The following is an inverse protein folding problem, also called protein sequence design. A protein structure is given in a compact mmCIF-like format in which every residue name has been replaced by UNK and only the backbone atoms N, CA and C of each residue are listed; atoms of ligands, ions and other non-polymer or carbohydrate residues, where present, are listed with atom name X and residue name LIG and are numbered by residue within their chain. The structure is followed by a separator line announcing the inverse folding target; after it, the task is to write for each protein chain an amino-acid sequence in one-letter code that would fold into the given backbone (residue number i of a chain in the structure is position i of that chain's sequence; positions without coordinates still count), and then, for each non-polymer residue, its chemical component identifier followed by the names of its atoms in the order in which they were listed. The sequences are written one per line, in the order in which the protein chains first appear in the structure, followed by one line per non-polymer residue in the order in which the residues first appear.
data_IF_680664536397
#
_entry.id   IF_680664536397
#
_cell.length_a   1.000
_cell.length_b   1.000
_cell.length_c   1.000
_cell.angle_alpha   90.00
_cell.angle_beta   90.00
_cell.angle_gamma   90.00
#
_symmetry.space_group_name_H-M   'P 1'
#
loop_
_entity.id
_entity.type
_entity.pdbx_description
1 polymer ?
#
# COMPACT_ATOMS: atom_id res chain seq x y z
N UNK A 1 7.47 -3.33 -6.42
CA UNK A 1 7.52 -1.88 -6.52
C UNK A 1 8.78 -1.27 -5.74
N UNK A 2 9.89 0.33 -5.92
CA UNK A 2 10.83 0.20 -5.76
C UNK A 2 10.52 1.60 -4.56
N UNK A 3 11.28 1.29 -3.92
CA UNK A 3 11.20 2.68 -2.42
C UNK A 3 12.79 2.81 -1.89
N UNK A 4 13.01 4.11 -1.54
CA UNK A 4 13.97 4.48 -0.70
C UNK A 4 13.53 4.90 0.50
N UNK A 5 14.26 4.12 1.49
CA UNK A 5 14.16 4.50 2.62
C UNK A 5 15.05 5.63 3.27
N UNK A 6 13.87 6.40 3.40
CA UNK A 6 14.01 7.65 4.19
C UNK A 6 14.74 7.69 5.57
N UNK A 7 13.77 7.32 6.72
CA UNK A 7 14.38 6.88 8.28
C UNK A 7 13.55 5.51 8.01
N UNK A 8 14.43 5.20 9.58
CA UNK A 8 13.54 3.96 10.53
C UNK A 8 14.16 4.26 11.95
N UNK A 9 13.23 3.46 12.49
CA UNK A 9 13.12 3.06 13.94
C UNK A 9 12.95 1.70 14.31
N UNK A 10 14.09 1.18 15.09
CA UNK A 10 13.43 -0.05 15.75
C UNK A 10 12.78 0.50 16.87
N UNK A 11 11.88 -0.50 17.13
CA UNK A 11 11.38 -0.93 19.05
C UNK A 11 10.58 -1.83 18.88
N UNK A 12 10.47 -2.95 19.96
CA UNK A 12 10.46 -3.89 20.52
C UNK A 12 10.15 -5.47 19.22
N UNK A 13 11.21 -5.42 18.76
CA UNK A 13 11.85 -6.34 17.43
C UNK A 13 11.42 -5.92 16.32
N UNK A 14 10.50 -4.91 15.86
CA UNK A 14 10.13 -4.34 14.94
C UNK A 14 10.73 -3.07 14.22
N UNK A 15 10.73 -3.32 12.73
CA UNK A 15 11.31 -1.79 12.28
C UNK A 15 10.88 -1.25 11.67
N UNK A 16 10.43 -0.27 11.57
CA UNK A 16 9.44 1.16 11.48
C UNK A 16 9.96 1.80 10.42
N UNK A 17 9.43 2.03 8.74
CA UNK A 17 10.13 2.79 8.18
C UNK A 17 8.90 3.85 7.90
N UNK A 18 10.10 5.01 7.52
CA UNK A 18 9.30 5.96 6.19
C UNK A 18 9.86 6.12 4.56
N UNK A 19 9.17 5.21 3.91
CA UNK A 19 9.94 4.94 2.47
C UNK A 19 9.25 6.27 1.64
N UNK A 20 10.27 6.14 0.25
CA UNK A 20 9.57 7.12 -0.70
C UNK A 20 9.51 6.40 -1.87
N UNK A 21 8.76 6.64 -2.31
CA UNK A 21 8.35 5.73 -4.11
C UNK A 21 8.18 6.97 -5.18
N UNK A 22 7.84 6.62 -6.40
CA UNK A 22 7.80 7.56 -7.37
C UNK A 22 5.78 8.08 -7.61
N UNK A 23 5.30 7.78 -6.22
CA UNK A 23 3.86 7.66 -6.13
C UNK A 23 3.62 8.80 -5.18
N UNK A 24 4.79 9.17 -4.62
CA UNK A 24 4.64 9.60 -2.92
C UNK A 24 5.38 8.86 -1.66
N UNK A 25 5.06 9.51 -0.18
CA UNK A 25 5.57 8.91 0.60
C UNK A 25 4.59 7.97 1.77
N UNK A 26 5.10 6.88 2.33
CA UNK A 26 4.29 5.83 3.10
C UNK A 26 5.33 5.30 4.39
N UNK A 27 4.37 4.99 5.45
CA UNK A 27 5.04 4.19 6.73
C UNK A 27 4.87 2.87 6.75
N UNK A 28 5.68 2.31 6.98
CA UNK A 28 5.29 0.71 6.99
C UNK A 28 6.38 -0.10 8.11
N UNK A 29 6.13 -1.14 8.34
CA UNK A 29 6.68 -2.09 9.05
C UNK A 29 7.37 -2.99 7.96
N UNK A 30 8.78 -2.69 8.27
CA UNK A 30 9.82 -3.40 7.26
C UNK A 30 10.10 -4.93 7.99
N UNK A 31 10.09 -5.89 7.06
CA UNK A 31 10.65 -7.10 7.27
C UNK A 31 11.98 -7.32 6.28
N UNK A 32 12.74 -8.36 7.37
CA UNK A 32 14.02 -8.62 6.67
C UNK A 32 15.55 -7.90 7.49
N UNK A 33 16.14 -8.12 7.18
CA UNK A 33 17.82 -7.33 7.60
C UNK A 33 17.32 -5.92 7.73
N UNK A 34 17.95 -4.63 8.96
CA UNK A 34 17.90 -3.33 8.87
C UNK A 34 18.19 -2.90 7.42
N UNK A 35 17.57 -2.21 6.73
CA UNK A 35 17.25 -1.61 6.14
C UNK A 35 18.36 0.06 6.40
N UNK A 36 19.14 0.32 5.06
CA UNK A 36 19.97 1.62 5.04
C UNK A 36 19.33 2.65 4.75
N UNK A 37 19.25 4.12 5.00
CA UNK A 37 18.79 4.76 5.14
C UNK A 37 19.40 6.06 3.37
N UNK A 38 18.83 6.17 2.46
CA UNK A 38 18.67 6.53 1.46
C UNK A 38 19.57 5.94 0.46
N UNK A 39 19.18 4.04 0.65
CA UNK A 39 19.32 3.21 0.08
C UNK A 39 17.95 2.85 -0.96
N UNK A 40 17.74 2.52 -2.17
CA UNK A 40 16.41 2.07 -2.67
C UNK A 40 16.49 0.55 -2.75
N UNK A 41 15.41 0.00 -2.63
CA UNK A 41 14.66 -1.27 -2.23
C UNK A 41 13.91 -1.77 -3.19
N UNK A 42 13.98 -3.07 -3.86
CA UNK A 42 12.82 -3.40 -4.51
C UNK A 42 11.62 -4.33 -3.39
N UNK A 43 10.41 -3.63 -3.19
CA UNK A 43 9.79 -4.18 -2.33
C UNK A 43 8.57 -5.17 -2.71
N UNK A 44 7.86 -5.75 -1.75
CA UNK A 44 6.91 -5.74 -1.74
C UNK A 44 5.88 -5.68 -1.18
N UNK A 45 4.30 -4.78 -1.16
CA UNK A 45 3.99 -4.45 -0.05
C UNK A 45 2.40 -5.03 0.26
N UNK A 46 2.21 -5.55 1.61
CA UNK A 46 1.36 -5.90 1.65
C UNK A 46 0.52 -5.28 3.17
N UNK A 47 -1.17 -5.11 2.74
CA UNK A 47 -1.81 -4.63 3.40
C UNK A 47 -2.68 -5.84 4.35
N UNK A 48 -2.17 -6.46 5.71
CA UNK A 48 -2.66 -7.18 6.34
C UNK A 48 -3.83 -6.95 7.00
N UNK A 49 -4.55 -5.47 6.97
CA UNK A 49 -6.44 -5.45 7.45
C UNK A 49 -7.13 -5.74 5.84
N UNK A 50 -8.41 -6.33 6.90
CA UNK A 50 -9.41 -6.68 6.14
C UNK A 50 -9.95 -4.89 6.03
N UNK A 51 -10.01 -4.70 4.90
CA UNK A 51 -11.04 -3.13 4.36
C UNK A 51 -11.96 -2.88 3.69
N UNK A 52 -12.94 -2.54 4.15
CA UNK A 52 -14.40 -2.46 3.93
C UNK A 52 -14.84 -1.15 2.67
N UNK A 53 -15.58 -1.71 1.76
CA UNK A 53 -16.00 -0.72 0.61
C UNK A 53 -16.86 0.42 1.32
N UNK A 54 -16.79 1.78 0.96
CA UNK A 54 -17.33 2.56 1.85
C UNK A 54 -17.02 3.29 2.55
N UNK A 55 -15.80 2.75 3.53
CA UNK A 55 -15.43 2.97 4.57
C UNK A 55 -13.92 3.26 4.61
N UNK A 56 -13.26 2.32 4.23
CA UNK A 56 -11.86 1.83 4.24
C UNK A 56 -11.26 2.44 2.44
N UNK A 57 -12.18 2.17 2.14
CA UNK A 57 -12.14 2.67 -0.08
C UNK A 57 -12.99 3.09 -0.27
N UNK A 58 -13.26 4.26 -1.38
CA UNK A 58 -13.86 4.77 -1.90
C UNK A 58 -14.04 5.04 -3.29
N UNK A 59 -14.43 5.65 -4.11
CA UNK A 59 -14.28 5.74 -5.40
C UNK A 59 -13.81 7.25 -5.39
N UNK A 60 -12.87 7.38 -6.34
CA UNK A 60 -12.02 8.80 -7.12
C UNK A 60 -12.74 9.10 -8.13
N UNK A 61 -12.86 10.21 -8.84
CA UNK A 61 -13.45 10.65 -10.01
C UNK A 61 -11.95 10.93 -11.10
N UNK A 62 -11.05 11.40 -10.24
CA UNK A 62 -9.44 11.43 -11.24
C UNK A 62 -8.67 9.87 -11.25
N UNK A 63 -8.28 10.04 -12.41
CA UNK A 63 -7.69 8.94 -12.51
C UNK A 63 -5.77 9.26 -12.13
N UNK A 64 -5.46 8.81 -10.61
CA UNK A 64 -4.36 9.89 -10.12
C UNK A 64 -3.64 7.83 -9.27
N UNK A 65 -2.57 8.02 -8.80
CA UNK A 65 -1.56 7.28 -8.49
C UNK A 65 -0.44 7.85 -7.53
N UNK A 66 -1.30 7.25 -6.64
CA UNK A 66 -0.83 8.38 -5.15
C UNK A 66 -0.47 7.65 -3.65
N UNK A 67 0.62 7.85 -3.05
CA UNK A 67 0.93 7.37 -1.81
C UNK A 67 1.30 8.52 -1.05
N UNK A 68 0.34 8.94 0.33
CA UNK A 68 0.49 9.91 0.89
C UNK A 68 0.52 9.52 2.61
N UNK A 69 0.88 10.16 3.31
CA UNK A 69 0.84 10.01 4.61
C UNK A 69 0.02 10.92 4.87
N UNK A 70 -0.99 10.31 5.48
CA UNK A 70 -2.54 11.21 6.55
C UNK A 70 -2.40 11.19 7.80
N UNK A 71 -2.43 11.98 8.99
CA UNK A 71 -2.01 11.76 10.29
C UNK A 71 -1.31 10.72 10.63
N UNK A 72 -1.76 9.15 11.06
CA UNK A 72 -0.92 8.25 11.69
C UNK A 72 -1.67 7.13 10.29
N UNK A 73 -2.12 7.37 9.16
CA UNK A 73 -2.18 6.25 8.19
C UNK A 73 -1.72 6.69 6.83
N UNK A 74 -2.08 6.02 5.64
CA UNK A 74 -1.18 6.25 4.43
C UNK A 74 -2.71 6.17 3.64
N UNK A 75 -2.90 6.84 2.85
CA UNK A 75 -3.64 6.86 1.81
C UNK A 75 -2.90 6.04 0.65
N UNK A 76 -3.88 5.29 -0.61
CA UNK A 76 -3.35 4.95 -1.98
C UNK A 76 -4.33 5.67 -2.65
N UNK A 77 -4.00 5.89 -3.80
CA UNK A 77 -5.16 6.11 -5.03
C UNK A 77 -4.59 5.26 -6.17
N UNK A 78 -5.33 4.92 -6.67
CA UNK A 78 -5.25 3.51 -8.26
C UNK A 78 -6.52 3.20 -8.39
N UNK A 79 -5.90 2.26 -9.34
CA UNK A 79 -7.33 1.49 -10.45
C UNK A 79 -8.04 0.27 -9.95
N UNK A 80 -9.16 -0.29 -9.71
CA UNK A 80 -9.18 -1.40 -9.26
C UNK A 80 -9.22 -2.36 -10.50
N UNK A 81 -8.55 -3.43 -10.37
CA UNK A 81 -7.70 -3.61 -11.67
C UNK A 81 -8.75 -5.04 -11.83
N UNK A 82 -8.98 -5.80 -10.58
CA UNK A 82 -9.62 -7.18 -10.61
C UNK A 82 -10.17 -7.45 -9.14
N UNK A 83 -11.42 -8.06 -9.33
CA UNK A 83 -12.07 -8.27 -7.95
C UNK A 83 -12.32 -10.21 -8.09
N UNK A 84 -12.13 -10.68 -6.83
CA UNK A 84 -12.77 -12.01 -6.53
C UNK A 84 -14.21 -12.00 -6.15
N UNK A 85 -15.42 -12.12 -6.65
CA UNK A 85 -16.19 -11.91 -5.69
C UNK A 85 -16.71 -12.89 -4.34
N UNK A 86 -15.63 -14.04 -4.89
CA UNK A 86 -15.95 -14.90 -3.67
C UNK A 86 -15.17 -14.69 -2.24
N UNK A 87 -14.00 -14.00 -2.52
CA UNK A 87 -13.34 -13.87 -1.56
C UNK A 87 -13.08 -12.44 -0.84
N UNK A 88 -13.72 -11.62 -1.78
CA UNK A 88 -13.54 -10.30 -1.56
C UNK A 88 -11.90 -9.86 -1.86
N UNK A 89 -10.91 -10.86 -2.60
CA UNK A 89 -9.53 -10.34 -2.91
C UNK A 89 -9.52 -9.34 -3.91
N UNK A 90 -9.14 -8.14 -4.30
CA UNK A 90 -8.96 -7.51 -5.19
C UNK A 90 -7.47 -6.47 -5.85
N UNK A 91 -7.01 -6.57 -6.78
CA UNK A 91 -6.07 -6.08 -7.42
C UNK A 91 -6.18 -4.54 -7.69
N UNK A 92 -5.12 -3.72 -6.84
CA UNK A 92 -5.11 -2.19 -7.23
C UNK A 92 -4.06 -1.97 -7.53
N UNK A 93 -3.78 -1.59 -8.93
CA UNK A 93 -3.15 -0.97 -9.92
C UNK A 93 -2.32 0.84 -9.20
N UNK A 94 -1.25 0.31 -9.10
CA UNK A 94 -0.30 1.87 -8.81
C UNK A 94 0.44 1.80 -9.59
N UNK A 95 0.78 2.61 -10.92
CA UNK A 95 1.11 2.48 -11.94
C UNK A 95 1.73 1.25 -12.22
N UNK A 96 3.24 1.03 -12.55
CA UNK A 96 3.54 -0.41 -12.60
C UNK A 96 3.88 -1.13 -11.64
N UNK A 97 3.05 -0.91 -10.40
CA UNK A 97 2.90 -2.06 -9.36
C UNK A 97 1.45 -2.43 -9.34
N UNK A 98 1.20 -3.14 -8.27
CA UNK A 98 0.16 -3.86 -8.12
C UNK A 98 0.15 -3.75 -6.64
N UNK A 99 -0.96 -3.97 -5.89
CA UNK A 99 -1.14 -4.00 -3.95
C UNK A 99 -2.56 -4.81 -4.43
N UNK A 100 -2.35 -6.19 -3.64
CA UNK A 100 -3.49 -6.81 -3.14
C UNK A 100 -3.88 -6.83 -1.81
N UNK A 101 -5.57 -6.50 -2.26
CA UNK A 101 -6.04 -5.95 -0.74
C UNK A 101 -7.27 -7.17 -0.55
N UNK A 102 -7.63 -7.48 1.00
CA UNK A 102 -8.65 -8.40 1.11
C UNK A 102 -9.72 -7.18 1.53
N UNK A 103 -10.81 -7.43 1.40
CA UNK A 103 -12.24 -6.53 1.07
C UNK A 103 -13.42 -7.35 1.46
N UNK A 104 -14.52 -6.27 2.01
CA UNK A 104 -16.08 -6.83 1.76
C UNK A 104 -16.63 -5.48 2.44
N UNK A 105 -17.86 -5.97 1.88
CA UNK A 105 -18.78 -5.07 1.51
C UNK A 105 -18.81 -5.04 -0.23
N UNK A 106 -19.63 -4.03 -0.89
CA UNK A 106 -20.02 -4.00 -1.97
C UNK A 106 -19.15 -2.82 -3.17
N UNK A 107 -18.32 -3.77 -3.60
CA UNK A 107 -17.63 -3.32 -4.61
C UNK A 107 -17.77 -2.39 -5.58
N UNK A 108 -16.75 -1.56 -5.82
CA UNK A 108 -16.76 -0.59 -7.07
C UNK A 108 -16.52 -1.68 -8.22
N UNK A 109 -17.14 -1.02 -9.70
CA UNK A 109 -17.00 -2.01 -10.90
C UNK A 109 -15.02 -1.97 -11.00
N UNK A 110 -14.92 -2.99 -11.46
CA UNK A 110 -14.07 -3.17 -12.44
C UNK A 110 -13.28 -1.82 -12.96
N UNK A 111 -12.09 -1.28 -13.01
CA UNK A 111 -11.67 -0.16 -13.74
C UNK A 111 -11.70 1.25 -12.85
N UNK A 112 -12.72 1.19 -11.72
CA UNK A 112 -12.62 2.24 -11.15
C UNK A 112 -11.78 3.09 -10.46
N UNK A 113 -11.52 4.45 -10.17
CA UNK A 113 -10.74 5.19 -9.61
C UNK A 113 -10.71 4.68 -8.34
N UNK A 114 -10.12 4.09 -7.34
CA UNK A 114 -9.83 4.34 -5.74
C UNK A 114 -9.27 5.23 -4.95
N UNK A 115 -9.48 5.26 -3.68
CA UNK A 115 -8.88 5.85 -3.09
C UNK A 115 -8.82 4.83 -1.14
N UNK A 116 -7.77 4.02 -1.03
CA UNK A 116 -8.38 3.64 0.28
C UNK A 116 -6.89 3.62 1.51
N UNK A 117 -7.50 3.68 2.26
CA UNK A 117 -6.65 4.18 4.27
C UNK A 117 -6.08 3.10 4.54
N UNK A 118 -5.26 3.02 4.84
CA UNK A 118 -4.59 1.64 6.32
C UNK A 118 -3.79 2.10 7.30
N UNK A 119 -3.38 2.23 8.17
CA UNK A 119 -2.58 2.34 9.33
C UNK A 119 -1.49 0.97 9.10
N UNK A 120 -2.24 0.08 8.83
CA UNK A 120 -0.95 -0.94 8.54
C UNK A 120 -0.66 -1.48 7.25
N UNK A 121 0.55 -1.49 7.12
CA UNK A 121 1.55 -1.85 5.79
C UNK A 121 2.66 -2.89 6.26
N UNK A 122 2.48 -3.44 5.35
CA UNK A 122 4.59 -4.20 5.91
C UNK A 122 4.78 -4.46 4.57
N UNK A 123 6.33 -3.83 4.58
CA UNK A 123 7.04 -4.43 3.39
C UNK A 123 8.41 -5.32 2.82
N UNK A 124 8.30 -6.25 2.49
CA UNK A 124 9.06 -7.37 1.89
C UNK A 124 10.09 -7.28 1.13
N UNK A 125 11.61 -7.05 1.41
CA UNK A 125 12.17 -7.10 0.28
C UNK A 125 12.42 -8.29 -0.59
N UNK A 126 12.49 -7.97 -1.93
CA UNK A 126 12.37 -8.87 -3.11
C UNK A 126 13.72 -9.28 -3.35
N UNK A 127 14.18 -10.55 -2.60
CA UNK A 127 15.84 -11.05 -2.78
C UNK A 127 15.62 -12.40 -3.64
N UNK A 128 16.13 -11.46 -4.64
CA UNK A 128 16.32 -12.67 -6.00
C UNK A 128 17.72 -12.29 -6.36
#
# INVERSE_FOLDING_TARGET
MKVVIKSYEESNEEIKVVFSSKFGEGIALWQGAIPKEGNSYDVELEIPNLLKWGKDIQGKKSNCFLIEILDNKVCFEGTLESISEEDGCCVVRLGDSIILLETEGVPLEVQSYLRFETDNIILYENNR
#
